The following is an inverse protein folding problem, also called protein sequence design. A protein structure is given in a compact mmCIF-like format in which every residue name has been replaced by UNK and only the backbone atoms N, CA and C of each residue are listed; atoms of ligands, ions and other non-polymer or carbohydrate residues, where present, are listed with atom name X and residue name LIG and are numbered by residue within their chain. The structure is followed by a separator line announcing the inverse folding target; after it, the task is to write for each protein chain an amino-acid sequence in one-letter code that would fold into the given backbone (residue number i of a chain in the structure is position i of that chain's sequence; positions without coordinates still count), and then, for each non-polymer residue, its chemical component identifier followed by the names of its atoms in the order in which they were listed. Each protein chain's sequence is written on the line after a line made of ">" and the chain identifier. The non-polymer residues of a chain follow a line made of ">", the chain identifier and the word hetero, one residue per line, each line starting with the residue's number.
data_IF_922886703623
#
_entry.id   IF_922886703623
#
_cell.length_a   1.000
_cell.length_b   1.000
_cell.length_c   1.000
_cell.angle_alpha   90.00
_cell.angle_beta   90.00
_cell.angle_gamma   90.00
#
_symmetry.space_group_name_H-M   'P 1'
#
loop_
_entity.id
_entity.type
_entity.pdbx_description
1 polymer ?
#
# COMPACT_ATOMS: atom_id res chain seq x y z
N UNK A 1 -6.75 4.39 -0.32
CA UNK A 1 -6.20 4.90 -1.10
C UNK A 1 -4.64 4.00 -1.33
N UNK A 2 -4.16 4.25 -2.50
CA UNK A 2 -2.91 3.79 -2.90
C UNK A 2 -2.06 4.78 -4.08
N UNK A 3 -0.49 4.66 -4.16
CA UNK A 3 0.04 5.71 -5.09
C UNK A 3 1.63 5.68 -4.42
N UNK A 4 2.03 6.74 -4.45
CA UNK A 4 3.67 7.34 -4.36
C UNK A 4 3.93 7.97 -3.38
N UNK A 5 4.88 7.90 -3.07
CA UNK A 5 5.29 9.18 -1.74
C UNK A 5 6.56 9.63 -2.03
N UNK A 6 7.33 10.68 -1.59
CA UNK A 6 8.25 11.55 -1.47
C UNK A 6 8.60 12.39 -0.30
N UNK A 7 9.71 12.57 0.24
CA UNK A 7 9.68 13.15 1.22
C UNK A 7 10.85 14.09 1.22
N UNK A 8 11.03 15.13 1.83
CA UNK A 8 12.42 16.50 1.55
C UNK A 8 12.28 16.50 3.25
N UNK A 9 14.14 15.93 3.47
CA UNK A 9 14.54 16.67 5.11
C UNK A 9 14.77 18.19 4.84
N UNK A 10 13.72 18.33 6.10
CA UNK A 10 13.70 19.83 6.68
C UNK A 10 14.85 20.06 7.81
N UNK A 11 15.06 19.15 8.83
CA UNK A 11 15.74 18.74 9.43
C UNK A 11 16.10 17.32 10.15
N UNK A 12 16.72 17.46 11.92
CA UNK A 12 17.33 16.26 11.92
C UNK A 12 15.51 15.89 13.01
N UNK A 13 15.15 14.85 12.09
CA UNK A 13 13.92 13.69 12.32
C UNK A 13 12.47 14.90 12.14
N UNK A 14 12.90 15.75 11.42
CA UNK A 14 11.59 16.92 10.54
C UNK A 14 11.86 16.64 8.82
N UNK A 15 11.09 15.41 8.40
CA UNK A 15 10.65 15.76 6.89
C UNK A 15 8.85 16.45 6.66
N UNK A 16 8.98 17.16 5.15
CA UNK A 16 7.86 17.08 4.75
C UNK A 16 7.55 15.77 3.34
N UNK A 17 6.47 15.34 3.77
CA UNK A 17 6.12 14.31 2.95
C UNK A 17 5.03 14.78 1.89
N UNK A 18 5.07 14.21 0.96
CA UNK A 18 4.04 14.09 -0.02
C UNK A 18 3.43 13.25 -0.96
N UNK A 19 2.51 13.02 -0.79
CA UNK A 19 1.74 11.74 -1.54
C UNK A 19 0.74 12.03 -2.60
N UNK A 20 0.96 10.75 -3.44
CA UNK A 20 0.34 10.93 -5.04
C UNK A 20 -0.38 9.66 -4.92
N UNK A 21 -2.00 10.25 -5.18
CA UNK A 21 -2.83 8.98 -5.10
C UNK A 21 -2.87 8.86 -6.59
N UNK A 22 -2.76 7.78 -7.17
CA UNK A 22 -2.97 6.79 -8.38
C UNK A 22 -4.63 6.47 -8.30
N UNK A 23 -4.14 5.52 -7.07
CA UNK A 23 -5.98 4.67 -6.83
C UNK A 23 -6.59 5.39 -4.99
N UNK A 24 -7.40 6.44 -5.69
CA UNK A 24 -8.18 6.80 -4.30
C UNK A 24 -10.10 6.54 -4.09
N UNK A 25 -10.19 5.89 -2.99
CA UNK A 25 -11.80 5.34 -2.64
C UNK A 25 -12.78 6.81 -2.96
N UNK A 26 -12.07 7.71 -2.70
CA UNK A 26 -13.26 9.40 -2.97
C UNK A 26 -13.18 9.95 -4.49
N UNK A 27 -12.19 9.70 -5.13
CA UNK A 27 -12.11 10.38 -6.38
C UNK A 27 -11.27 9.74 -7.30
N UNK A 28 -11.57 9.83 -8.99
CA UNK A 28 -10.81 9.19 -9.71
C UNK A 28 -9.43 9.84 -10.01
N UNK A 29 -9.62 11.48 -9.43
CA UNK A 29 -8.63 12.56 -9.76
C UNK A 29 -7.96 13.44 -7.97
N UNK A 30 -7.69 12.61 -7.23
CA UNK A 30 -7.37 13.18 -5.87
C UNK A 30 -6.43 13.84 -5.91
N UNK A 31 -6.53 14.82 -5.48
CA UNK A 31 -4.82 15.97 -5.00
C UNK A 31 -4.36 15.45 -4.27
N UNK A 32 -3.10 15.34 -4.21
CA UNK A 32 -1.83 15.15 -3.63
C UNK A 32 -2.27 15.51 -1.70
N UNK A 33 -2.16 15.23 -1.39
CA UNK A 33 -1.73 14.96 0.56
C UNK A 33 -0.56 15.42 0.71
N UNK A 34 -0.24 16.16 1.93
CA UNK A 34 1.21 16.66 2.02
C UNK A 34 1.25 17.02 3.99
N UNK A 35 2.35 16.70 4.82
CA UNK A 35 1.90 16.39 6.16
C UNK A 35 3.59 16.22 6.90
N UNK A 36 3.96 17.02 7.58
CA UNK A 36 4.98 17.49 8.28
C UNK A 36 5.44 16.09 8.95
N UNK A 37 6.79 15.44 8.83
CA UNK A 37 6.58 14.04 10.04
C UNK A 37 7.70 14.26 11.05
N UNK A 38 7.47 14.12 12.14
CA UNK A 38 8.19 14.30 13.09
C UNK A 38 8.67 12.65 13.78
N UNK A 39 9.76 12.21 13.59
CA UNK A 39 10.52 11.38 14.30
C UNK A 39 10.62 11.28 15.62
N UNK A 40 10.08 10.12 16.18
CA UNK A 40 9.89 10.16 17.85
C UNK A 40 10.81 9.72 18.42
N UNK A 41 11.25 9.89 19.76
CA UNK A 41 12.38 9.96 20.59
C UNK A 41 12.41 8.35 20.92
N UNK A 42 11.69 7.22 20.21
CA UNK A 42 11.74 5.61 20.91
C UNK A 42 12.20 5.31 19.16
N UNK A 43 12.18 5.71 18.10
CA UNK A 43 12.92 5.42 16.75
C UNK A 43 12.12 4.59 16.36
N UNK A 44 10.88 4.28 16.11
CA UNK A 44 10.06 3.61 16.28
C UNK A 44 8.38 3.98 15.75
N UNK A 45 8.04 5.14 15.90
CA UNK A 45 7.19 6.16 16.25
C UNK A 45 7.65 7.47 15.37
N UNK A 46 6.54 8.19 14.40
CA UNK A 46 6.58 8.98 13.62
C UNK A 46 5.08 9.77 13.60
N UNK A 47 4.99 11.30 14.48
CA UNK A 47 3.92 12.05 14.71
C UNK A 47 3.87 12.64 12.93
N UNK A 48 3.17 12.70 12.13
CA UNK A 48 2.48 13.40 11.17
C UNK A 48 1.41 14.64 11.74
N UNK A 49 1.77 15.98 11.09
CA UNK A 49 0.85 16.75 11.09
C UNK A 49 0.44 17.40 9.99
N UNK A 50 -0.88 17.62 9.56
CA UNK A 50 -0.99 18.53 8.41
C UNK A 50 -2.24 19.14 8.57
N UNK A 51 -3.09 19.38 7.41
CA UNK A 51 -3.99 20.31 7.08
C UNK A 51 -4.84 19.63 6.37
N UNK A 52 -6.37 19.12 6.99
CA UNK A 52 -7.36 18.93 5.79
C UNK A 52 -8.51 19.39 5.98
N UNK A 53 -9.34 18.95 5.31
CA UNK A 53 -11.14 20.07 5.16
C UNK A 53 -11.61 18.91 6.12
N UNK A 54 -12.40 19.22 7.08
CA UNK A 54 -13.23 18.51 8.02
C UNK A 54 -14.33 18.31 6.64
N UNK A 55 -14.65 17.00 6.58
CA UNK A 55 -15.90 16.57 6.22
C UNK A 55 -17.44 17.10 6.94
N UNK A 56 -17.34 16.92 7.52
CA UNK A 56 -18.37 17.61 8.93
C UNK A 56 -18.30 18.89 8.93
N UNK A 57 -17.89 19.87 8.22
CA UNK A 57 -17.72 21.40 8.30
C UNK A 57 -17.54 22.24 7.56
N UNK A 58 -16.42 21.75 6.57
CA UNK A 58 -16.07 21.86 5.28
C UNK A 58 -15.43 22.99 5.51
N UNK A 59 -14.56 23.09 6.44
CA UNK A 59 -13.43 24.35 6.81
C UNK A 59 -12.28 23.30 7.24
N UNK A 60 -11.25 23.77 6.82
CA UNK A 60 -9.95 23.28 6.62
C UNK A 60 -9.49 23.37 8.28
N UNK A 61 -8.92 22.30 8.96
CA UNK A 61 -8.47 21.71 10.40
C UNK A 61 -7.32 21.31 10.19
N UNK A 62 -6.63 21.28 11.32
CA UNK A 62 -5.11 20.90 11.48
C UNK A 62 -5.76 19.29 12.13
N UNK A 63 -5.16 18.28 11.55
CA UNK A 63 -4.89 16.55 11.70
C UNK A 63 -3.42 16.62 12.22
N UNK A 64 -3.36 15.36 13.49
CA UNK A 64 -2.55 14.67 13.82
C UNK A 64 -2.61 13.44 13.50
N UNK A 65 -1.50 12.64 13.24
CA UNK A 65 -1.64 11.22 13.24
C UNK A 65 -0.45 10.51 13.64
N UNK A 66 -0.46 9.64 14.11
CA UNK A 66 0.70 9.08 15.14
C UNK A 66 0.79 7.28 14.63
N UNK A 67 1.87 7.16 14.27
CA UNK A 67 2.34 6.29 12.98
C UNK A 67 3.19 5.59 13.97
N UNK A 68 3.55 3.98 13.56
CA UNK A 68 3.95 2.75 14.24
C UNK A 68 4.68 2.49 13.41
N UNK A 69 5.93 2.57 13.35
CA UNK A 69 6.65 1.86 12.08
C UNK A 69 7.66 0.89 12.78
N UNK A 70 7.37 -0.07 13.03
CA UNK A 70 7.67 -1.27 13.46
C UNK A 70 9.76 -2.14 12.48
N UNK A 71 10.38 -2.61 12.62
CA UNK A 71 10.85 -3.15 11.36
C UNK A 71 9.94 -4.38 11.03
N UNK A 72 10.20 -4.55 9.27
CA UNK A 72 9.49 -5.68 8.94
C UNK A 72 10.63 -6.85 9.29
N UNK A 73 9.47 -7.61 9.04
CA UNK A 73 9.93 -9.47 9.52
C UNK A 73 9.96 -10.18 8.52
N UNK A 74 10.90 -11.48 8.86
CA UNK A 74 11.05 -12.34 7.41
C UNK A 74 10.05 -12.97 7.75
N UNK A 75 9.45 -14.06 6.41
CA UNK A 75 8.50 -15.03 6.00
C UNK A 75 9.14 -16.60 5.98
N UNK A 76 9.44 -17.20 7.13
CA UNK A 76 10.64 -18.28 6.77
C UNK A 76 11.55 -18.29 5.94
N UNK A 77 12.07 -17.40 5.44
CA UNK A 77 13.65 -16.71 4.75
C UNK A 77 14.18 -16.42 5.78
N UNK A 78 15.82 -15.50 5.33
CA UNK A 78 16.91 -15.25 6.31
C UNK A 78 16.29 -13.90 6.22
N UNK A 79 15.20 -13.07 5.46
CA UNK A 79 15.49 -11.79 4.77
C UNK A 79 14.21 -11.23 4.87
N UNK A 80 13.67 -9.84 5.26
CA UNK A 80 12.63 -9.40 4.77
C UNK A 80 12.44 -9.16 3.50
N UNK A 81 11.53 -8.90 3.12
CA UNK A 81 10.93 -8.14 1.36
C UNK A 81 10.11 -7.42 1.09
N UNK A 82 10.83 -6.38 0.22
CA UNK A 82 9.64 -5.27 -0.05
C UNK A 82 9.82 -5.74 -1.52
N UNK A 83 8.24 -6.42 -2.23
CA UNK A 83 7.85 -6.06 -3.59
C UNK A 83 6.59 -5.26 -3.81
N UNK A 84 6.45 -4.35 -4.76
CA UNK A 84 5.67 -3.78 -5.16
C UNK A 84 5.19 -4.29 -6.65
N UNK A 85 4.16 -4.08 -7.02
CA UNK A 85 3.45 -4.34 -8.37
C UNK A 85 2.67 -3.96 -8.69
N UNK A 86 2.25 -3.15 -9.51
CA UNK A 86 1.23 -2.71 -9.96
C UNK A 86 0.67 -3.29 -11.54
N UNK A 87 -0.63 -3.04 -11.64
CA UNK A 87 -1.39 -3.15 -13.00
C UNK A 87 -2.40 -2.09 -13.32
N UNK A 88 -2.27 -1.94 -15.14
CA UNK A 88 -3.65 -0.52 -15.53
C UNK A 88 -3.84 -1.59 -17.13
N UNK A 89 -4.70 -1.04 -16.81
CA UNK A 89 -5.55 -1.29 -18.07
C UNK A 89 -6.18 -0.30 -18.21
N UNK A 90 -5.86 0.74 -19.30
CA UNK A 90 -5.99 2.01 -19.52
C UNK A 90 -7.53 2.05 -20.66
N UNK A 91 -8.07 0.66 -21.31
CA UNK A 91 -8.62 0.44 -21.97
C UNK A 91 -10.40 0.45 -21.29
N UNK A 92 -9.90 0.19 -20.08
CA UNK A 92 -10.90 -0.40 -19.15
C UNK A 92 -10.78 0.55 -17.89
N UNK A 93 -10.31 1.45 -17.95
CA UNK A 93 -9.82 2.87 -16.84
C UNK A 93 -9.33 1.63 -15.50
N UNK A 94 -9.10 0.10 -15.46
CA UNK A 94 -8.71 -0.58 -14.46
C UNK A 94 -7.04 -0.18 -13.55
N UNK A 95 -7.25 0.10 -12.18
CA UNK A 95 -6.26 0.02 -11.92
C UNK A 95 -5.52 -0.86 -10.93
N UNK A 96 -4.59 -1.17 -10.33
CA UNK A 96 -4.40 -2.18 -9.02
C UNK A 96 -2.48 -2.01 -8.62
N UNK A 97 -2.45 -1.65 -7.69
CA UNK A 97 -1.13 -1.84 -6.56
C UNK A 97 -1.79 -2.94 -5.81
N UNK A 98 -0.34 -3.90 -5.40
CA UNK A 98 0.07 -4.69 -4.49
C UNK A 98 1.63 -4.02 -3.63
N UNK A 99 1.31 -4.26 -2.61
CA UNK A 99 2.88 -4.23 -1.95
C UNK A 99 3.00 -5.08 -1.07
N UNK A 100 3.93 -5.48 -0.77
CA UNK A 100 4.37 -6.67 0.37
C UNK A 100 5.38 -5.98 1.09
N UNK A 101 5.57 -5.88 2.54
CA UNK A 101 6.83 -5.27 3.00
C UNK A 101 7.17 -6.10 4.61
N UNK A 102 8.06 -7.12 4.31
CA UNK A 102 8.21 -8.11 5.21
C UNK A 102 7.21 -9.21 5.23
N UNK A 103 6.21 -9.47 6.58
CA UNK A 103 5.35 -10.32 7.10
C UNK A 103 3.60 -9.63 6.64
N UNK A 104 3.96 -8.17 5.98
CA UNK A 104 2.75 -8.04 5.69
C UNK A 104 2.89 -7.59 4.42
N UNK A 105 1.33 -7.84 3.54
CA UNK A 105 0.83 -7.34 1.97
C UNK A 105 -0.86 -7.13 1.85
N UNK A 106 -0.58 -6.07 1.26
CA UNK A 106 -1.60 -5.38 0.94
C UNK A 106 -1.82 -5.54 -1.00
N UNK A 107 -3.40 -5.01 -1.02
CA UNK A 107 -3.48 -5.02 -2.61
C UNK A 107 -4.82 -3.92 -2.37
N UNK A 108 -4.97 -3.07 -3.61
CA UNK A 108 -5.85 -2.27 -3.97
C UNK A 108 -5.88 -2.05 -4.77
N UNK A 109 -7.15 -2.29 -5.62
CA UNK A 109 -8.27 -2.57 -7.08
C UNK A 109 -9.03 -1.38 -7.22
N UNK A 110 -9.28 -0.66 -8.23
CA UNK A 110 -10.05 0.05 -8.78
C UNK A 110 -10.27 -0.40 -10.32
N UNK A 111 -11.76 -1.06 -10.24
CA UNK A 111 -12.11 -1.49 -11.98
C UNK A 111 -13.30 -0.46 -12.44
N UNK A 112 -13.17 0.53 -12.26
CA UNK A 112 -14.46 1.64 -12.52
C UNK A 112 -14.50 2.52 -11.75
N UNK A 113 -15.59 3.33 -11.91
CA UNK A 113 -15.71 5.13 -11.29
C UNK A 113 -16.39 5.02 -10.26
N UNK A 114 -17.25 3.65 -9.64
CA UNK A 114 -18.32 3.92 -8.59
C UNK A 114 -17.38 3.03 -7.21
N UNK A 115 -17.94 3.17 -5.77
CA UNK A 115 -17.56 2.80 -4.91
C UNK A 115 -17.22 1.27 -4.96
N UNK A 116 -18.81 1.09 -5.28
CA UNK A 116 -18.56 -0.36 -5.32
C UNK A 116 -17.31 -1.24 -6.17
N UNK A 117 -16.63 -0.40 -7.53
CA UNK A 117 -15.29 -0.95 -8.38
C UNK A 117 -14.04 -0.82 -7.75
N UNK A 118 -14.17 -0.73 -5.94
CA UNK A 118 -13.04 -0.81 -5.31
C UNK A 118 -13.15 -2.33 -4.82
N UNK A 119 -11.91 -2.90 -4.64
CA UNK A 119 -11.41 -3.71 -4.09
C UNK A 119 -9.92 -4.02 -2.91
N UNK A 120 -10.01 -4.72 -1.96
CA UNK A 120 -9.25 -4.36 -0.95
C UNK A 120 -8.80 -5.72 -0.30
N UNK A 121 -7.52 -6.48 -0.53
CA UNK A 121 -7.11 -7.53 0.74
C UNK A 121 -6.04 -7.03 1.39
N UNK A 122 -5.94 -7.13 2.33
CA UNK A 122 -4.66 -7.14 3.91
C UNK A 122 -4.38 -8.58 4.05
N UNK A 123 -3.10 -9.19 3.72
CA UNK A 123 -2.34 -10.63 3.97
C UNK A 123 -1.59 -10.12 5.61
N UNK A 124 -1.12 -11.09 5.98
CA UNK A 124 -0.26 -11.39 7.17
C UNK A 124 0.40 -12.67 7.15
N UNK A 125 1.60 -12.61 7.38
CA UNK A 125 2.43 -13.72 7.61
C UNK A 125 2.45 -14.25 9.38
N UNK A 126 2.25 -15.51 9.17
CA UNK A 126 2.09 -16.26 10.80
C UNK A 126 2.66 -17.69 10.61
N UNK A 127 3.79 -18.03 11.31
CA UNK A 127 4.52 -19.62 11.53
C UNK A 127 4.34 -20.03 12.61
N UNK A 128 2.97 -19.43 13.25
CA UNK A 128 2.32 -20.23 14.70
C UNK A 128 1.71 -21.75 14.53
N UNK A 129 1.15 -21.94 12.84
CA UNK A 129 0.70 -23.30 12.57
C UNK A 129 1.35 -23.72 11.18
N UNK A 130 2.26 -23.50 10.99
CA UNK A 130 2.98 -23.52 10.06
C UNK A 130 2.70 -23.15 8.03
N UNK A 131 1.40 -22.69 8.78
CA UNK A 131 0.69 -22.31 7.24
C UNK A 131 1.34 -20.96 6.70
N UNK A 132 1.68 -20.34 7.27
CA UNK A 132 2.46 -19.06 6.81
C UNK A 132 1.23 -17.85 6.39
N UNK A 133 0.81 -17.53 4.79
CA UNK A 133 0.42 -16.36 4.51
C UNK A 133 -1.37 -16.20 5.39
N UNK A 134 -2.05 -15.38 5.53
CA UNK A 134 -3.29 -15.79 5.21
C UNK A 134 -3.72 -14.22 5.22
N UNK A 135 -5.18 -14.55 4.83
CA UNK A 135 -5.62 -13.47 4.09
C UNK A 135 -6.34 -12.81 5.69
N UNK A 136 -6.54 -11.61 6.20
CA UNK A 136 -7.02 -10.91 6.94
C UNK A 136 -8.15 -10.24 6.93
N UNK A 137 -7.97 -9.43 5.71
CA UNK A 137 -9.55 -9.02 5.35
C UNK A 137 -9.76 -8.93 3.89
N UNK A 138 -10.47 -9.16 3.32
CA UNK A 138 -11.35 -8.57 2.27
C UNK A 138 -12.06 -7.36 2.09
N UNK A 139 -12.32 -6.44 1.58
CA UNK A 139 -13.24 -5.49 1.03
C UNK A 139 -13.69 -5.13 -0.36
N UNK A 140 -15.07 -4.82 -0.90
CA UNK A 140 -15.38 -4.99 -2.10
C UNK A 140 -15.68 -6.35 -2.20
N UNK A 141 -16.66 -6.71 -3.36
CA UNK A 141 -17.21 -7.73 -3.89
C UNK A 141 -17.08 -7.40 -5.56
N UNK A 142 -15.99 -6.80 -6.06
CA UNK A 142 -15.61 -6.98 -7.05
C UNK A 142 -15.49 -8.24 -7.95
N UNK A 143 -16.42 -9.22 -8.23
CA UNK A 143 -15.73 -10.84 -8.88
C UNK A 143 -14.14 -10.44 -9.24
N UNK A 144 -13.43 -11.45 -8.40
CA UNK A 144 -11.77 -11.58 -9.68
C UNK A 144 -10.73 -12.15 -8.31
N UNK A 145 -10.23 -12.35 -8.66
CA UNK A 145 -8.63 -13.30 -7.89
C UNK A 145 -7.86 -12.24 -8.12
N UNK A 146 -7.35 -12.15 -6.88
CA UNK A 146 -6.02 -10.81 -6.78
C UNK A 146 -4.58 -11.63 -6.93
N UNK A 147 -4.06 -10.88 -7.30
CA UNK A 147 -2.41 -11.33 -7.07
C UNK A 147 -1.88 -11.52 -5.97
N UNK A 148 -2.43 -11.60 -4.71
CA UNK A 148 -2.10 -11.97 -3.33
C UNK A 148 -1.47 -13.29 -3.41
N UNK A 149 -2.16 -14.45 -3.78
CA UNK A 149 -1.57 -16.21 -3.61
C UNK A 149 -0.76 -16.24 -4.44
N UNK A 150 -0.98 -15.89 -5.60
CA UNK A 150 0.14 -16.08 -6.78
C UNK A 150 1.49 -15.48 -6.40
N UNK A 151 1.68 -14.03 -6.12
CA UNK A 151 2.84 -13.69 -5.55
C UNK A 151 3.27 -13.67 -3.84
N UNK A 152 2.66 -13.98 -2.94
CA UNK A 152 2.96 -14.78 -1.74
C UNK A 152 3.22 -15.87 -1.89
N UNK A 153 3.01 -16.80 -2.80
CA UNK A 153 3.60 -17.87 -3.08
C UNK A 153 4.40 -18.77 -4.12
N UNK A 154 5.18 -17.62 -4.53
CA UNK A 154 6.02 -17.34 -5.77
C UNK A 154 7.65 -17.50 -4.93
N UNK A 155 8.48 -18.31 -5.42
CA UNK A 155 9.68 -18.25 -4.78
C UNK A 155 10.53 -17.56 -5.11
N UNK A 156 10.44 -16.86 -6.56
CA UNK A 156 11.08 -15.70 -6.63
C UNK A 156 10.57 -14.67 -7.00
N UNK A 157 10.82 -13.31 -6.45
CA UNK A 157 10.08 -12.36 -7.52
C UNK A 157 11.51 -11.48 -7.83
N UNK A 158 11.43 -10.59 -9.31
CA UNK A 158 12.35 -10.31 -9.69
C UNK A 158 11.68 -8.88 -10.25
N UNK A 159 12.43 -7.69 -10.03
CA UNK A 159 11.57 -6.09 -10.98
C UNK A 159 11.97 -6.46 -12.37
N UNK A 160 10.75 -6.45 -13.03
CA UNK A 160 10.31 -6.33 -14.46
C UNK A 160 10.08 -7.04 -14.66
N UNK A 161 9.49 -8.65 -13.74
CA UNK A 161 8.70 -9.60 -13.66
C UNK A 161 7.10 -9.57 -13.82
N UNK A 162 6.38 -10.13 -14.21
CA UNK A 162 5.08 -10.37 -14.30
C UNK A 162 4.50 -11.45 -13.58
N UNK A 163 3.23 -11.16 -13.23
CA UNK A 163 2.18 -12.55 -12.78
C UNK A 163 0.79 -12.41 -13.20
N UNK A 164 0.02 -13.14 -13.62
CA UNK A 164 -1.11 -12.75 -14.35
C UNK A 164 -1.79 -13.89 -13.59
N UNK A 165 -2.89 -12.96 -13.63
CA UNK A 165 -4.06 -13.31 -12.38
C UNK A 165 -5.76 -13.05 -13.59
N UNK A 166 -6.15 -14.48 -14.13
CA UNK A 166 -7.27 -14.10 -15.50
C UNK A 166 -6.19 -13.15 -16.28
N UNK A 167 -7.02 -12.06 -16.91
CA UNK A 167 -6.33 -11.93 -18.25
C UNK A 167 -5.68 -10.47 -17.39
N UNK A 168 -5.73 -9.93 -16.57
CA UNK A 168 -5.07 -9.27 -15.82
C UNK A 168 -3.18 -9.25 -15.92
N UNK A 169 -2.24 -7.98 -16.39
CA UNK A 169 -0.71 -8.54 -16.30
C UNK A 169 -0.75 -7.81 -15.46
N UNK A 170 -0.10 -8.12 -14.19
CA UNK A 170 0.17 -7.15 -12.95
C UNK A 170 2.25 -7.02 -12.81
N UNK A 171 2.71 -6.32 -13.05
CA UNK A 171 4.07 -6.04 -12.96
C UNK A 171 4.58 -5.74 -11.96
N UNK A 172 5.93 -6.34 -12.05
CA UNK A 172 6.77 -5.68 -10.39
C UNK A 172 7.65 -4.67 -10.96
N UNK A 173 7.45 -3.75 -10.36
CA UNK A 173 8.07 -2.70 -10.05
C UNK A 173 9.18 -2.33 -9.04
N UNK A 174 8.83 -3.30 -8.27
CA UNK A 174 9.93 -3.19 -7.27
C UNK A 174 9.93 -4.83 -6.68
N UNK A 175 11.29 -5.20 -6.23
CA UNK A 175 12.05 -6.03 -5.66
C UNK A 175 13.32 -5.92 -4.46
N UNK A 176 12.98 -6.30 -3.04
CA UNK A 176 14.18 -5.60 -3.16
C UNK A 176 14.09 -6.65 -1.57
N UNK A 177 15.14 -6.52 -1.09
CA UNK A 177 15.50 -7.15 0.41
C UNK A 177 15.44 -5.88 1.09
N UNK A 178 15.08 -5.58 2.96
CA UNK A 178 14.51 -4.51 3.26
C UNK A 178 15.27 -5.12 4.60
#
# INVERSE_FOLDING_TARGET
>A
MAGTSSSTVLGEGHSLSCWRHWIDSRSLDAPPDEGHMYAQPDGFSTLEKGQMTNPATGKDTDYEEMWFDPPPKTTGGSKALCVVLVMEDEEKGKKGMFVRLGEWAQVFVRDGAGEEDLVAERWEWRDDDGKGWRRRVRLGDVGGKLPCEEVLGAVDVETGGEFRVGDEVWRVVEATEV
#
